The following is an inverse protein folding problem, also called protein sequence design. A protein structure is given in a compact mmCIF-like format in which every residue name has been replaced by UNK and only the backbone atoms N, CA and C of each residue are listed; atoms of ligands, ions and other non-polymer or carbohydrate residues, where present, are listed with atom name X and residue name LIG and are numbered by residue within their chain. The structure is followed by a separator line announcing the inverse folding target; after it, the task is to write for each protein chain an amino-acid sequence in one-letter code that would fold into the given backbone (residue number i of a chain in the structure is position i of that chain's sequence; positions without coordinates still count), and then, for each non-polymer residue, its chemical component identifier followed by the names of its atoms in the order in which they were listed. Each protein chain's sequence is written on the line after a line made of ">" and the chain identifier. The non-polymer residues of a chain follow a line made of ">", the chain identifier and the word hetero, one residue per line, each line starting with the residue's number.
data_IF_019924979348
#
_entry.id   IF_019924979348
#
_cell.length_a   1.000
_cell.length_b   1.000
_cell.length_c   1.000
_cell.angle_alpha   90.00
_cell.angle_beta   90.00
_cell.angle_gamma   90.00
#
_symmetry.space_group_name_H-M   'P 1'
#
loop_
_entity.id
_entity.type
_entity.pdbx_description
1 polymer ?
#
# COMPACT_ATOMS: atom_id res chain seq x y z
N UNK A 1 -4.14 -50.80 -9.46
CA UNK A 1 -4.24 -49.80 -9.52
C UNK A 1 -3.72 -48.41 -9.47
N UNK A 2 -2.72 -48.50 -10.23
CA UNK A 2 -1.75 -46.97 -10.03
C UNK A 2 -2.11 -45.79 -10.25
N UNK A 3 -2.43 -45.35 -8.81
CA UNK A 3 -2.46 -43.95 -9.21
C UNK A 3 -1.47 -43.02 -9.39
N UNK A 4 -1.55 -42.18 -10.38
CA UNK A 4 -0.50 -41.05 -10.67
C UNK A 4 -0.38 -40.37 -9.26
N UNK A 5 0.58 -39.98 -9.10
CA UNK A 5 0.97 -38.85 -7.85
C UNK A 5 0.24 -37.27 -8.45
N UNK A 6 -0.54 -36.63 -7.37
CA UNK A 6 -1.21 -35.67 -7.65
C UNK A 6 -0.10 -34.43 -8.90
N UNK A 7 -0.95 -34.12 -9.41
CA UNK A 7 -0.05 -32.96 -10.17
C UNK A 7 0.27 -31.95 -9.11
N UNK A 8 1.85 -31.50 -9.18
CA UNK A 8 2.30 -30.22 -8.58
C UNK A 8 1.21 -29.11 -8.42
N UNK A 9 0.48 -28.85 -7.40
CA UNK A 9 -0.04 -28.09 -7.76
C UNK A 9 1.06 -26.71 -7.93
N UNK A 10 0.71 -26.04 -9.02
CA UNK A 10 2.23 -24.50 -9.07
C UNK A 10 1.66 -23.83 -8.09
N UNK A 11 2.35 -23.49 -6.96
CA UNK A 11 2.42 -22.96 -5.77
C UNK A 11 2.51 -21.22 -6.99
N UNK A 12 1.29 -20.46 -6.70
CA UNK A 12 1.13 -19.24 -7.22
C UNK A 12 2.27 -18.62 -6.85
N UNK A 13 3.66 -18.12 -7.40
CA UNK A 13 4.56 -17.68 -6.65
C UNK A 13 4.21 -15.72 -6.40
N UNK A 14 4.19 -15.68 -5.20
CA UNK A 14 3.93 -14.09 -4.53
C UNK A 14 5.17 -13.30 -4.39
N UNK A 15 4.50 -12.00 -5.07
CA UNK A 15 6.31 -11.12 -4.30
C UNK A 15 7.07 -11.27 -3.13
N UNK A 16 8.16 -10.90 -2.81
CA UNK A 16 8.56 -11.30 -1.93
C UNK A 16 9.59 -9.97 -1.08
N UNK A 17 9.15 -9.67 0.02
CA UNK A 17 10.27 -8.82 1.09
C UNK A 17 11.15 -8.90 1.36
N UNK A 18 12.33 -8.54 1.39
CA UNK A 18 13.45 -9.32 2.11
C UNK A 18 13.77 -7.41 2.80
N UNK A 19 14.13 -8.03 3.99
CA UNK A 19 14.30 -6.94 4.88
C UNK A 19 14.92 -7.04 6.47
N UNK A 20 16.32 -6.97 6.55
CA UNK A 20 17.27 -6.81 7.90
C UNK A 20 16.06 -7.08 9.22
N UNK A 21 16.44 -7.24 10.08
CA UNK A 21 15.75 -7.08 11.62
C UNK A 21 15.78 -5.31 12.02
N UNK A 22 15.32 -4.89 12.89
CA UNK A 22 14.58 -3.91 13.29
C UNK A 22 16.32 -3.64 13.87
N UNK A 23 17.28 -2.58 13.46
CA UNK A 23 18.36 -1.80 13.94
C UNK A 23 18.36 -1.26 14.69
N UNK A 24 19.22 -0.48 15.36
CA UNK A 24 19.20 1.48 15.60
C UNK A 24 19.49 2.44 14.77
N UNK A 25 18.41 3.43 15.11
CA UNK A 25 18.33 4.01 14.48
C UNK A 25 19.25 5.51 15.29
N UNK A 26 19.34 6.26 14.44
CA UNK A 26 19.76 7.88 14.57
C UNK A 26 18.44 8.76 15.12
N UNK A 27 18.57 9.51 16.19
CA UNK A 27 17.35 10.09 16.88
C UNK A 27 17.34 11.94 15.95
N UNK A 28 18.63 12.04 15.40
CA UNK A 28 18.39 13.29 14.06
C UNK A 28 17.31 12.71 13.28
N UNK A 29 18.09 11.46 12.25
CA UNK A 29 17.53 10.85 11.23
C UNK A 29 15.64 10.84 11.25
N UNK A 30 15.42 9.77 12.27
CA UNK A 30 14.14 9.44 12.58
C UNK A 30 13.58 11.22 13.03
N UNK A 31 13.97 12.72 13.93
CA UNK A 31 13.36 13.52 14.11
C UNK A 31 13.07 14.18 12.90
N UNK A 32 13.79 14.36 11.67
CA UNK A 32 14.07 15.14 10.24
C UNK A 32 13.48 14.34 9.30
N UNK A 33 13.06 12.82 9.52
CA UNK A 33 13.00 11.96 8.64
C UNK A 33 11.87 12.83 7.02
N UNK A 34 10.72 13.56 7.99
CA UNK A 34 9.70 14.04 7.07
C UNK A 34 10.28 14.75 6.18
N UNK A 35 11.27 15.14 7.06
CA UNK A 35 12.08 16.88 5.71
C UNK A 35 12.91 15.84 4.69
N UNK A 36 13.61 14.61 5.54
CA UNK A 36 14.64 14.36 4.55
C UNK A 36 13.44 13.31 3.37
N UNK A 37 12.54 13.21 3.66
CA UNK A 37 11.64 12.50 2.50
C UNK A 37 11.01 13.63 1.36
N UNK A 38 11.08 14.73 1.43
CA UNK A 38 10.44 15.39 0.72
C UNK A 38 11.14 15.29 -0.68
N UNK A 39 12.31 15.02 -0.84
CA UNK A 39 12.55 15.13 -2.09
C UNK A 39 12.44 13.97 -2.79
N UNK A 40 12.25 12.40 -1.88
CA UNK A 40 12.19 11.47 -2.07
C UNK A 40 10.20 11.56 -2.78
N UNK A 41 9.69 11.84 -2.07
CA UNK A 41 8.12 11.98 -2.16
C UNK A 41 8.13 12.79 -3.75
N UNK A 42 8.42 14.39 -3.92
CA UNK A 42 8.67 14.33 -5.21
C UNK A 42 8.96 13.46 -6.58
N UNK A 43 10.09 12.65 -6.22
CA UNK A 43 10.54 11.88 -7.32
C UNK A 43 9.33 10.76 -7.32
N UNK A 44 8.99 10.08 -6.49
CA UNK A 44 8.19 9.04 -6.03
C UNK A 44 6.86 9.24 -6.63
N UNK A 45 6.09 10.79 -6.71
CA UNK A 45 4.94 11.38 -7.22
C UNK A 45 5.03 11.22 -8.91
N UNK A 46 6.84 11.89 -9.19
CA UNK A 46 6.34 11.78 -10.92
C UNK A 46 6.71 10.54 -11.37
N UNK A 47 7.37 9.71 -10.76
CA UNK A 47 7.67 8.05 -10.67
C UNK A 47 6.22 7.33 -11.04
N UNK A 48 5.18 7.85 -10.25
CA UNK A 48 4.01 7.06 -9.94
C UNK A 48 3.43 7.92 -10.92
N UNK A 49 2.76 9.13 -11.56
CA UNK A 49 2.82 9.76 -12.79
C UNK A 49 2.65 9.00 -13.90
N UNK A 50 4.26 8.61 -14.40
CA UNK A 50 4.51 8.00 -15.32
C UNK A 50 4.16 6.23 -15.02
N UNK A 51 4.07 5.81 -14.00
CA UNK A 51 3.50 4.38 -13.37
C UNK A 51 2.39 3.94 -14.34
N UNK A 52 1.51 5.26 -14.09
CA UNK A 52 0.48 5.01 -14.08
C UNK A 52 0.07 5.20 -15.41
N UNK A 53 0.31 5.42 -16.47
CA UNK A 53 0.25 5.65 -17.62
C UNK A 53 0.97 4.87 -18.86
N UNK A 54 2.06 4.13 -18.25
CA UNK A 54 2.35 2.81 -18.04
C UNK A 54 1.57 1.68 -18.19
N UNK A 55 1.00 1.54 -16.76
CA UNK A 55 -0.09 0.35 -16.32
C UNK A 55 -1.10 0.20 -17.38
N UNK A 56 -1.61 1.22 -17.75
CA UNK A 56 -2.68 1.50 -18.84
C UNK A 56 -2.20 1.31 -20.10
N UNK A 57 -1.11 1.25 -20.42
CA UNK A 57 -0.65 0.47 -21.60
C UNK A 57 -0.29 -0.86 -21.63
N UNK A 58 0.27 -0.91 -20.76
CA UNK A 58 0.26 -2.27 -20.23
C UNK A 58 -0.97 -3.64 -20.24
N UNK A 59 -1.95 -2.78 -19.65
CA UNK A 59 -3.05 -3.36 -19.18
C UNK A 59 -4.28 -4.01 -21.30
N UNK A 60 -3.60 -2.97 -21.49
CA UNK A 60 -3.94 -2.92 -23.00
C UNK A 60 -3.30 -4.22 -23.46
N UNK A 61 -1.81 -3.80 -23.65
CA UNK A 61 -0.97 -4.75 -23.71
C UNK A 61 -1.12 -6.68 -23.53
N UNK A 62 -1.04 -6.44 -22.28
CA UNK A 62 -1.82 -7.95 -21.45
C UNK A 62 -2.75 -8.46 -22.11
N UNK A 63 -3.78 -8.00 -22.21
CA UNK A 63 -4.74 -8.20 -22.85
C UNK A 63 -4.79 -8.81 -24.17
N UNK A 64 -3.82 -8.80 -25.49
CA UNK A 64 -3.87 -8.86 -26.85
C UNK A 64 -2.73 -9.91 -26.33
N UNK A 65 -1.64 -9.92 -25.70
CA UNK A 65 -0.21 -10.59 -25.94
C UNK A 65 -0.66 -11.97 -24.66
N UNK A 66 -1.21 -11.27 -23.50
CA UNK A 66 -1.35 -12.60 -22.52
C UNK A 66 -0.05 -12.54 -21.75
N UNK A 67 0.81 -11.31 -21.78
CA UNK A 67 1.60 -10.68 -21.11
C UNK A 67 2.28 -9.54 -20.82
N UNK A 68 2.83 -8.97 -20.06
CA UNK A 68 3.20 -7.63 -19.84
C UNK A 68 4.76 -7.45 -21.58
N UNK A 69 4.12 -6.15 -22.08
CA UNK A 69 5.41 -5.76 -22.91
C UNK A 69 6.42 -5.71 -22.12
N UNK A 70 7.76 -5.31 -22.52
CA UNK A 70 8.88 -5.72 -22.47
C UNK A 70 9.16 -4.91 -21.47
N UNK A 71 9.01 -3.31 -22.64
CA UNK A 71 9.71 -2.35 -21.66
C UNK A 71 8.37 -1.73 -20.30
N UNK A 72 7.12 -2.19 -19.99
CA UNK A 72 6.35 -1.75 -19.08
C UNK A 72 7.10 -2.68 -18.10
N UNK A 73 7.06 -3.89 -18.05
CA UNK A 73 7.50 -4.80 -16.93
C UNK A 73 8.73 -4.20 -16.55
N UNK A 74 9.75 -3.99 -17.52
CA UNK A 74 11.15 -2.89 -17.04
C UNK A 74 11.01 -1.94 -15.81
N UNK A 75 10.00 -1.48 -16.60
CA UNK A 75 10.08 0.17 -15.60
C UNK A 75 9.16 -0.44 -14.31
N UNK A 76 8.02 -1.25 -14.31
CA UNK A 76 7.11 -1.42 -13.19
C UNK A 76 8.23 -2.60 -12.01
N UNK A 77 9.08 -3.37 -12.79
CA UNK A 77 9.68 -3.62 -11.78
C UNK A 77 11.03 -3.09 -10.93
N UNK A 78 11.41 -1.49 -11.72
CA UNK A 78 11.86 -0.94 -11.06
C UNK A 78 11.33 0.17 -10.48
N UNK A 79 10.03 0.71 -10.59
CA UNK A 79 9.22 1.08 -9.83
C UNK A 79 8.80 0.96 -8.66
N UNK A 80 8.09 -0.45 -8.36
CA UNK A 80 8.07 -1.20 -7.55
C UNK A 80 8.87 -1.27 -5.91
N UNK A 81 9.80 -1.76 -6.05
CA UNK A 81 10.81 -1.81 -5.35
C UNK A 81 11.31 -0.19 -4.73
N UNK A 82 11.35 0.37 -5.94
CA UNK A 82 11.78 1.74 -5.80
C UNK A 82 10.62 2.72 -4.36
N UNK A 83 9.33 2.35 -4.55
CA UNK A 83 8.20 2.71 -3.93
C UNK A 83 8.50 1.64 -2.63
N UNK A 84 8.66 0.99 -2.67
CA UNK A 84 8.76 -0.04 -1.13
C UNK A 84 9.73 0.36 -0.47
N UNK A 85 10.92 1.03 -0.94
CA UNK A 85 12.46 1.52 -0.02
C UNK A 85 11.79 2.56 0.70
N UNK A 86 11.41 3.41 0.07
CA UNK A 86 10.85 5.01 0.09
C UNK A 86 9.52 4.99 1.60
N UNK A 87 9.12 3.85 1.30
CA UNK A 87 7.97 3.13 2.11
C UNK A 87 8.20 3.03 3.57
N UNK A 88 9.04 1.94 3.46
CA UNK A 88 9.57 1.08 4.30
C UNK A 88 10.60 2.25 5.18
N UNK A 89 11.61 3.05 4.58
CA UNK A 89 12.17 4.62 5.17
C UNK A 89 10.43 5.03 5.82
N UNK A 90 9.73 5.36 5.06
CA UNK A 90 8.80 6.11 5.58
C UNK A 90 8.24 5.61 7.33
N UNK A 91 8.07 4.64 6.87
CA UNK A 91 7.58 3.44 8.12
C UNK A 91 8.65 3.44 9.08
N UNK A 92 9.51 4.27 9.38
CA UNK A 92 10.45 4.23 10.51
C UNK A 92 11.13 2.41 10.59
N UNK A 93 11.36 1.95 9.32
CA UNK A 93 11.91 0.48 9.56
C UNK A 93 13.53 0.48 9.44
N UNK A 94 13.44 1.61 8.89
CA UNK A 94 15.69 1.37 8.67
C UNK A 94 15.79 3.08 8.81
N UNK A 95 17.61 3.23 9.30
CA UNK A 95 18.07 4.46 8.93
C UNK A 95 18.36 4.52 7.78
N UNK A 96 18.94 3.83 7.21
CA UNK A 96 19.19 4.04 5.49
C UNK A 96 18.86 4.49 4.54
N UNK A 97 18.70 5.88 4.25
CA UNK A 97 18.75 6.66 3.45
C UNK A 97 18.07 5.56 2.18
N UNK A 98 16.95 6.13 1.43
CA UNK A 98 16.61 5.30 -0.30
C UNK A 98 17.41 6.27 -1.04
N UNK A 99 18.25 5.36 -1.49
CA UNK A 99 19.19 6.29 -3.00
C UNK A 99 18.09 6.25 -3.47
N UNK A 100 18.24 7.07 -4.73
CA UNK A 100 18.06 7.70 -6.28
C UNK A 100 18.46 7.20 -7.32
N UNK A 101 18.68 5.58 -7.09
CA UNK A 101 18.31 4.72 -8.20
C UNK A 101 17.48 3.06 -7.90
N UNK A 102 17.35 3.29 -9.53
CA UNK A 102 16.39 2.35 -9.33
C UNK A 102 17.04 0.63 -8.85
N UNK A 103 18.27 0.23 -9.63
CA UNK A 103 18.62 -0.70 -8.81
C UNK A 103 20.12 -0.56 -7.94
N UNK A 104 19.75 -1.21 -6.41
CA UNK A 104 20.61 -0.88 -5.37
C UNK A 104 20.98 -2.17 -4.86
N UNK A 105 21.75 -3.21 -5.19
CA UNK A 105 21.78 -4.66 -4.84
C UNK A 105 22.35 -4.32 -3.51
N UNK A 106 22.82 -3.31 -3.00
CA UNK A 106 23.71 -3.04 -1.64
C UNK A 106 22.67 -2.43 -0.54
N UNK A 107 21.30 -2.02 -1.21
CA UNK A 107 20.41 -1.95 -0.14
C UNK A 107 19.42 -2.74 0.49
N UNK A 108 18.95 -2.35 2.14
CA UNK A 108 18.63 -3.78 2.92
C UNK A 108 17.58 -4.04 2.40
N UNK A 109 16.82 -3.03 2.05
CA UNK A 109 15.55 -3.60 1.48
C UNK A 109 15.46 -3.88 -0.12
N UNK A 110 15.16 -5.12 0.00
CA UNK A 110 14.79 -6.39 -1.69
C UNK A 110 13.74 -6.75 -1.55
N UNK A 111 13.59 -6.22 -3.38
CA UNK A 111 11.95 -6.95 -3.73
C UNK A 111 12.49 -7.50 -4.64
N UNK A 112 11.74 -9.09 -4.29
CA UNK A 112 11.92 -10.02 -5.91
C UNK A 112 10.37 -10.05 -6.36
N UNK A 113 10.39 -9.62 -7.88
CA UNK A 113 9.19 -9.98 -8.62
C UNK A 113 9.58 -11.17 -9.69
N UNK A 114 8.79 -11.56 -10.17
CA UNK A 114 9.34 -12.63 -11.12
C UNK A 114 7.84 -12.27 -12.15
N UNK A 115 7.61 -11.27 -13.16
CA UNK A 115 6.91 -11.28 -13.77
C UNK A 115 6.59 -12.55 -14.99
N UNK A 116 5.48 -13.17 -14.98
CA UNK A 116 5.25 -14.12 -15.70
C UNK A 116 4.02 -14.14 -16.61
N UNK A 117 3.70 -15.11 -17.68
CA UNK A 117 2.12 -15.06 -17.82
C UNK A 117 1.22 -14.44 -16.89
N UNK A 118 -0.13 -13.98 -17.74
CA UNK A 118 -1.03 -13.45 -17.40
C UNK A 118 -1.73 -14.19 -17.69
N UNK A 119 -3.52 -13.89 -17.08
CA UNK A 119 -4.64 -14.56 -17.52
C UNK A 119 -5.29 -13.30 -17.96
N UNK A 120 -5.94 -13.58 -19.39
CA UNK A 120 -6.25 -12.25 -19.92
C UNK A 120 -7.65 -12.21 -19.18
N UNK A 121 -8.64 -13.01 -19.07
CA UNK A 121 -9.43 -13.03 -17.96
C UNK A 121 -9.44 -11.90 -17.02
N UNK A 122 -8.17 -12.54 -16.21
CA UNK A 122 -7.88 -11.94 -14.96
C UNK A 122 -7.82 -10.46 -15.09
N UNK A 123 -6.57 -10.12 -16.15
CA UNK A 123 -6.38 -8.72 -16.33
C UNK A 123 -7.62 -7.91 -16.75
N UNK A 124 -8.56 -8.34 -17.59
CA UNK A 124 -9.90 -7.68 -17.68
C UNK A 124 -10.55 -7.66 -16.40
N UNK A 125 -11.05 -8.45 -16.14
CA UNK A 125 -11.59 -7.95 -13.99
C UNK A 125 -10.64 -7.45 -12.93
N UNK A 126 -9.22 -7.46 -13.26
CA UNK A 126 -7.94 -7.26 -12.33
C UNK A 126 -8.70 -6.29 -11.77
N UNK A 127 -9.41 -4.84 -12.00
CA UNK A 127 -9.59 -3.50 -11.57
C UNK A 127 -10.66 -4.34 -10.24
N UNK A 128 -11.70 -4.71 -10.80
CA UNK A 128 -12.10 -5.04 -9.64
C UNK A 128 -11.98 -6.45 -8.61
N UNK A 129 -11.07 -6.99 -9.04
CA UNK A 129 -10.18 -7.97 -8.20
C UNK A 129 -9.40 -7.40 -7.12
N UNK A 130 -9.01 -6.16 -7.67
CA UNK A 130 -7.92 -5.61 -6.79
C UNK A 130 -8.83 -4.85 -5.41
N UNK A 131 -9.88 -4.54 -5.39
CA UNK A 131 -10.64 -3.64 -4.74
C UNK A 131 -10.91 -4.26 -3.17
N UNK A 132 -11.10 -5.53 -2.91
CA UNK A 132 -11.39 -6.05 -1.67
C UNK A 132 -9.70 -6.05 -1.23
N UNK A 133 -8.29 -6.36 -1.80
CA UNK A 133 -7.07 -6.19 -1.27
C UNK A 133 -6.99 -4.51 -1.11
N UNK A 134 -7.15 -3.61 -2.06
CA UNK A 134 -6.75 -2.34 -1.74
C UNK A 134 -7.76 -1.82 -0.57
N UNK A 135 -8.90 -2.08 -0.17
CA UNK A 135 -9.95 -2.23 0.85
C UNK A 135 -8.78 -2.30 2.17
N UNK A 136 -8.60 -3.68 2.14
CA UNK A 136 -8.07 -3.81 3.72
C UNK A 136 -6.28 -2.76 3.51
N UNK A 137 -5.94 -3.14 2.50
CA UNK A 137 -4.80 -2.83 2.57
C UNK A 137 -4.54 -0.46 2.91
N UNK A 138 -5.90 0.01 2.18
CA UNK A 138 -6.14 1.01 2.88
C UNK A 138 -6.79 1.30 4.35
N UNK A 139 -7.12 0.56 4.69
CA UNK A 139 -7.68 0.19 5.70
C UNK A 139 -6.52 0.13 7.13
N UNK A 140 -5.62 -0.72 6.97
CA UNK A 140 -4.74 -0.85 7.43
C UNK A 140 -3.24 -0.26 7.49
N UNK A 141 -3.22 0.56 6.33
CA UNK A 141 -2.33 1.99 6.32
C UNK A 141 -2.92 3.12 6.92
N UNK A 142 -4.17 3.46 7.15
CA UNK A 142 -4.89 4.48 7.46
C UNK A 142 -4.86 4.39 9.09
N UNK A 143 -4.78 3.29 9.65
CA UNK A 143 -4.82 2.87 11.45
C UNK A 143 -3.38 2.99 11.67
N UNK A 144 -2.27 2.51 10.82
CA UNK A 144 -1.04 3.42 10.81
C UNK A 144 -1.19 4.97 10.94
N UNK A 145 -1.55 5.76 10.07
CA UNK A 145 -1.00 6.76 9.77
C UNK A 145 -2.30 7.51 11.21
N UNK A 146 -2.80 6.92 11.82
CA UNK A 146 -3.74 7.16 12.99
C UNK A 146 -2.58 7.52 14.37
N UNK A 147 -2.16 6.82 14.22
CA UNK A 147 -1.16 6.59 15.57
C UNK A 147 0.58 6.47 14.87
N UNK A 148 0.85 7.21 13.62
CA UNK A 148 1.94 7.64 13.31
C UNK A 148 2.67 8.52 14.19
N UNK A 149 2.24 9.57 14.68
CA UNK A 149 2.98 10.37 15.48
C UNK A 149 3.83 9.67 17.05
N UNK A 150 2.46 8.86 17.05
CA UNK A 150 2.90 7.73 18.26
C UNK A 150 4.07 7.03 18.57
N UNK A 151 3.80 6.01 17.03
CA UNK A 151 5.32 4.99 16.87
C UNK A 151 6.59 6.16 16.65
N UNK A 152 5.90 7.35 16.01
CA UNK A 152 7.33 7.90 15.46
C UNK A 152 8.01 8.38 17.30
N UNK A 153 7.49 8.86 17.91
CA UNK A 153 7.79 9.12 19.44
C UNK A 153 8.48 8.41 20.23
N UNK A 154 7.28 6.81 19.69
CA UNK A 154 8.23 5.38 20.87
C UNK A 154 9.96 5.29 19.98
N UNK A 155 9.79 5.35 18.71
CA UNK A 155 11.43 4.92 17.90
C UNK A 155 11.70 6.28 17.96
N UNK A 156 11.58 7.72 18.31
CA UNK A 156 12.65 8.62 18.80
C UNK A 156 13.02 8.50 20.13
N UNK A 157 12.20 8.18 21.03
CA UNK A 157 13.15 7.98 22.63
C UNK A 157 13.84 6.94 22.50
N UNK A 158 13.63 5.08 21.73
CA UNK A 158 13.95 4.96 22.10
C UNK A 158 15.36 4.06 21.52
N UNK A 159 15.54 4.99 20.13
CA UNK A 159 16.49 5.13 19.22
C UNK A 159 16.58 3.65 18.33
N UNK A 160 15.27 2.73 18.15
CA UNK A 160 15.10 1.96 17.49
C UNK A 160 13.44 1.38 17.27
N UNK A 161 12.95 0.81 16.25
CA UNK A 161 11.98 0.14 16.49
C UNK A 161 11.40 -1.31 17.08
N UNK A 162 10.62 -1.10 18.29
CA UNK A 162 10.15 -2.05 18.94
C UNK A 162 9.70 -3.35 18.00
N UNK A 163 9.97 -4.63 18.77
CA UNK A 163 9.98 -5.91 17.40
C UNK A 163 8.17 -5.82 16.90
N UNK A 164 7.79 -6.04 18.37
CA UNK A 164 5.94 -6.09 17.33
C UNK A 164 5.35 -5.03 16.67
N UNK A 165 5.83 -4.16 16.56
CA UNK A 165 5.65 -2.77 16.16
C UNK A 165 6.43 -3.21 14.74
N UNK A 166 7.35 -3.38 14.67
CA UNK A 166 8.35 -3.92 13.17
C UNK A 166 7.63 -4.96 12.16
N UNK A 167 7.06 -5.94 13.02
CA UNK A 167 6.66 -7.23 12.29
C UNK A 167 5.30 -6.33 11.37
N UNK A 168 4.40 -5.51 12.47
CA UNK A 168 3.06 -5.33 11.87
C UNK A 168 3.74 -4.38 10.87
N UNK A 169 4.13 -3.64 11.12
CA UNK A 169 4.88 -2.50 10.05
C UNK A 169 5.24 -3.27 8.42
N UNK A 170 6.13 -4.35 8.79
CA UNK A 170 6.66 -5.14 7.86
C UNK A 170 5.80 -5.41 7.07
N UNK A 171 4.48 -5.92 7.69
CA UNK A 171 3.14 -6.96 7.19
C UNK A 171 2.66 -5.55 6.41
N UNK A 172 2.36 -4.76 7.01
CA UNK A 172 1.56 -3.62 5.72
C UNK A 172 2.36 -2.97 4.48
N UNK A 173 3.72 -2.95 4.99
CA UNK A 173 4.95 -2.67 3.58
C UNK A 173 4.78 -3.83 2.92
N UNK A 174 4.44 -4.65 3.15
CA UNK A 174 4.65 -6.17 2.08
C UNK A 174 2.97 -6.65 1.71
N UNK A 175 2.13 -6.12 2.11
CA UNK A 175 0.61 -6.36 1.84
C UNK A 175 0.21 -5.01 0.84
N UNK A 176 1.68 -4.07 1.11
CA UNK A 176 0.93 -2.89 0.29
C UNK A 176 1.84 -2.96 -1.16
N UNK A 177 3.06 -3.93 -0.90
CA UNK A 177 3.67 -4.20 -2.41
C UNK A 177 3.27 -5.36 -3.00
N UNK A 178 2.67 -6.16 -2.24
CA UNK A 178 1.74 -7.29 -3.02
C UNK A 178 0.22 -6.68 -4.12
N UNK A 179 -0.16 -5.94 -3.60
CA UNK A 179 -0.96 -5.24 -4.28
C UNK A 179 -0.93 -4.42 -5.25
N UNK A 180 0.52 -3.71 -5.15
CA UNK A 180 0.74 -2.75 -5.82
C UNK A 180 1.88 -3.91 -7.29
N UNK A 181 2.40 -4.70 -6.98
CA UNK A 181 2.78 -5.71 -7.67
C UNK A 181 1.54 -6.68 -8.23
N UNK A 182 0.21 -6.88 -7.88
CA UNK A 182 -0.86 -7.25 -8.12
C UNK A 182 -1.69 -6.18 -9.39
N UNK A 183 -1.41 -5.17 -9.15
CA UNK A 183 -2.73 -3.91 -9.44
C UNK A 183 -1.62 -3.43 -11.16
N UNK A 184 -0.68 -3.70 -10.78
CA UNK A 184 0.38 -3.04 -11.96
C UNK A 184 0.90 -4.60 -12.98
N UNK A 185 0.14 -5.82 -12.77
CA UNK A 185 0.14 -6.78 -13.21
C UNK A 185 1.48 -7.67 -13.60
N UNK A 186 2.72 -7.17 -12.63
CA UNK A 186 3.78 -7.58 -12.08
C UNK A 186 3.79 -9.16 -11.68
N UNK A 187 2.92 -9.48 -11.36
CA UNK A 187 2.25 -11.10 -10.72
C UNK A 187 0.62 -11.22 -10.93
N UNK A 188 0.62 -12.30 -11.09
CA UNK A 188 -0.85 -12.93 -11.69
C UNK A 188 -1.20 -13.89 -9.80
N UNK A 189 -0.72 -13.93 -9.07
CA UNK A 189 -0.85 -14.06 -7.63
C UNK A 189 -1.99 -13.33 -6.87
N UNK A 190 -3.08 -13.63 -6.37
CA UNK A 190 -3.82 -12.42 -5.55
C UNK A 190 -3.09 -12.26 -4.18
N UNK A 191 -2.78 -11.11 -3.66
CA UNK A 191 -1.88 -10.63 -2.77
C UNK A 191 -2.62 -11.00 -1.26
N UNK A 192 -1.86 -12.12 -0.68
CA UNK A 192 -2.29 -12.86 0.89
C UNK A 192 -1.40 -12.65 1.83
N UNK A 193 -1.69 -12.89 2.39
CA UNK A 193 -0.89 -12.87 3.62
C UNK A 193 -0.39 -11.44 4.95
N UNK A 194 -1.10 -10.80 4.92
CA UNK A 194 -1.38 -9.38 5.78
C UNK A 194 -1.09 -9.93 7.56
N UNK A 195 -1.51 -10.97 7.46
CA UNK A 195 -1.44 -11.52 8.83
C UNK A 195 0.51 -12.82 9.18
N UNK A 196 0.89 -12.67 8.26
CA UNK A 196 2.00 -13.22 8.26
C UNK A 196 2.03 -14.55 7.14
N UNK A 197 3.27 -14.98 7.21
CA UNK A 197 3.05 -16.58 6.79
C UNK A 197 2.57 -17.90 7.93
N UNK A 198 2.40 -18.65 6.68
CA UNK A 198 2.20 -20.10 8.05
C UNK A 198 3.60 -20.77 8.36
N UNK A 199 3.45 -20.62 9.93
CA UNK A 199 4.79 -21.76 10.68
C UNK A 199 4.71 -22.77 9.66
N UNK A 200 5.86 -23.03 8.66
CA UNK A 200 6.29 -24.45 8.03
C UNK A 200 6.17 -24.16 6.30
N UNK A 201 5.95 -22.79 6.09
CA UNK A 201 6.45 -23.01 5.01
C UNK A 201 7.93 -22.62 4.26
N UNK A 202 8.45 -23.82 3.99
CA UNK A 202 10.04 -23.69 3.62
C UNK A 202 10.49 -22.67 2.97
N UNK A 203 10.99 -21.46 3.04
CA UNK A 203 11.78 -20.52 2.37
C UNK A 203 12.47 -20.81 1.09
N UNK A 204 11.81 -20.09 0.00
CA UNK A 204 12.54 -20.33 -1.04
C UNK A 204 13.29 -19.08 -1.76
N UNK A 205 14.91 -19.61 -0.60
CA UNK A 205 15.89 -18.97 -0.82
C UNK A 205 16.75 -18.06 0.66
N UNK A 206 17.02 -17.67 0.84
CA UNK A 206 17.85 -17.11 1.87
C UNK A 206 16.98 -16.65 2.85
N UNK A 207 17.06 -17.13 4.34
CA UNK A 207 16.20 -16.41 5.11
C UNK A 207 16.50 -15.08 5.93
N UNK A 208 15.59 -14.30 6.43
CA UNK A 208 15.99 -12.92 7.10
C UNK A 208 14.83 -12.81 7.59
N UNK A 209 14.52 -11.66 8.42
CA UNK A 209 13.40 -11.15 9.44
C UNK A 209 12.52 -10.84 8.58
N UNK A 210 12.30 -11.06 7.14
CA UNK A 210 10.98 -11.08 7.15
C UNK A 210 10.32 -11.91 5.93
N UNK A 211 11.62 -13.21 5.53
CA UNK A 211 11.42 -14.14 4.93
C UNK A 211 11.63 -15.46 5.47
N UNK A 212 11.03 -16.87 6.20
CA UNK A 212 8.90 -16.18 6.46
C UNK A 212 8.76 -15.13 7.19
N UNK A 213 8.22 -14.44 7.03
CA UNK A 213 7.46 -13.12 7.87
C UNK A 213 6.39 -13.89 9.04
N UNK A 214 7.10 -14.28 10.01
CA UNK A 214 6.54 -14.53 11.27
C UNK A 214 5.78 -14.15 12.49
N UNK A 215 4.45 -13.39 12.14
CA UNK A 215 4.12 -12.64 13.46
C UNK A 215 4.20 -12.97 14.82
N UNK A 216 4.85 -12.42 15.62
CA UNK A 216 4.08 -12.56 17.17
C UNK A 216 3.00 -12.03 17.68
N UNK A 217 2.50 -12.69 18.46
CA UNK A 217 0.87 -12.27 19.26
C UNK A 217 1.24 -10.75 19.62
N UNK A 218 1.74 -10.15 19.71
CA UNK A 218 1.95 -8.28 19.85
C UNK A 218 1.73 -7.67 18.78
N UNK A 219 2.67 -8.27 17.19
CA UNK A 219 2.69 -8.12 15.37
C UNK A 219 1.33 -8.22 15.09
N UNK A 220 0.83 -9.54 15.60
CA UNK A 220 -1.02 -9.94 15.26
C UNK A 220 -2.10 -8.41 15.78
N UNK A 221 -1.25 -8.72 17.31
CA UNK A 221 -2.41 -7.47 17.61
C UNK A 221 -2.61 -6.27 17.35
N UNK A 222 -2.11 -5.80 16.94
CA UNK A 222 -1.07 -4.70 16.38
C UNK A 222 -1.71 -4.03 15.49
N UNK A 223 -1.70 -5.29 14.26
CA UNK A 223 -2.23 -5.20 13.07
C UNK A 223 -3.91 -5.12 13.29
N UNK A 224 -4.26 -6.17 13.81
CA UNK A 224 -5.77 -6.02 14.46
C UNK A 224 -6.35 -4.06 14.89
N UNK A 225 -5.28 -3.87 15.31
CA UNK A 225 -5.65 -2.55 15.83
C UNK A 225 -5.02 -1.39 14.70
N UNK A 226 -4.55 -1.54 13.93
CA UNK A 226 -4.48 -0.55 12.96
C UNK A 226 -5.58 -1.18 11.84
N UNK A 227 -5.97 -2.25 11.51
CA UNK A 227 -7.37 -2.33 11.06
C UNK A 227 -8.64 -1.73 11.71
N UNK A 228 -9.04 -1.88 13.14
CA UNK A 228 -9.93 -1.12 13.89
C UNK A 228 -9.67 0.30 13.41
N UNK A 229 -9.29 0.91 13.89
CA UNK A 229 -8.55 2.45 13.85
C UNK A 229 -8.70 2.68 12.39
N UNK A 230 -8.36 2.23 11.44
CA UNK A 230 -8.39 2.20 9.48
C UNK A 230 -10.40 2.53 9.59
N UNK A 231 -10.40 1.48 10.73
CA UNK A 231 -12.05 1.13 10.02
C UNK A 231 -13.25 2.99 10.72
N UNK A 232 -12.18 2.96 12.05
CA UNK A 232 -12.87 4.54 12.87
C UNK A 232 -12.82 5.48 11.67
N UNK A 233 -11.39 5.50 11.04
CA UNK A 233 -10.46 6.90 9.86
C UNK A 233 -11.76 6.64 9.08
N UNK A 234 -11.99 5.96 8.41
CA UNK A 234 -12.86 5.42 7.09
C UNK A 234 -14.56 6.06 7.08
N UNK A 235 -15.26 5.34 8.78
CA UNK A 235 -16.63 5.89 8.80
C UNK A 235 -16.35 7.42 9.38
N UNK A 236 -15.81 7.45 10.34
CA UNK A 236 -15.53 9.57 10.03
C UNK A 236 -15.67 10.31 9.37
N UNK A 237 -14.44 9.66 8.02
CA UNK A 237 -14.75 10.58 6.90
C UNK A 237 -15.78 10.69 6.29
N UNK A 238 -16.58 9.65 6.17
CA UNK A 238 -17.92 9.57 5.48
C UNK A 238 -18.94 10.22 6.37
N UNK A 239 -18.82 10.32 7.44
CA UNK A 239 -20.10 11.19 8.54
C UNK A 239 -19.85 12.73 8.17
N UNK A 240 -18.42 13.38 8.24
CA UNK A 240 -17.81 14.70 7.80
C UNK A 240 -18.30 15.28 6.02
N UNK A 241 -18.28 14.14 5.50
CA UNK A 241 -18.73 14.27 3.95
C UNK A 241 -20.09 14.56 3.83
N UNK A 242 -20.84 13.27 4.71
CA UNK A 242 -22.35 13.93 4.41
C UNK A 242 -22.76 15.01 5.02
N UNK A 243 -22.28 15.15 6.26
CA UNK A 243 -23.01 16.64 7.56
C UNK A 243 -22.24 17.57 6.42
N UNK A 244 -21.17 17.92 5.74
CA UNK A 244 -21.18 19.47 4.80
C UNK A 244 -21.46 19.04 3.57
N UNK A 245 -22.13 18.72 3.01
CA UNK A 245 -22.97 18.36 1.32
C UNK A 245 -24.22 18.47 1.94
N UNK A 246 -24.94 18.18 3.67
CA UNK A 246 -26.19 18.55 3.44
C UNK A 246 -26.24 20.07 3.93
N UNK A 247 -25.06 21.03 4.61
CA UNK A 247 -24.95 22.27 4.81
C UNK A 247 -25.11 23.40 3.42
N UNK A 248 -24.51 22.69 2.30
CA UNK A 248 -24.46 23.44 0.78
C UNK A 248 -25.77 23.50 0.60
N UNK A 249 -26.94 22.66 0.83
CA UNK A 249 -28.44 22.54 -0.15
C UNK A 249 -29.34 23.70 0.90
N UNK A 250 -28.55 24.19 2.12
CA UNK A 250 -29.45 24.66 2.76
C UNK A 250 -29.76 26.52 2.84
N UNK A 251 -28.12 26.92 2.51
CA UNK A 251 -27.85 28.14 1.67
C UNK A 251 -28.74 28.74 0.54
N UNK A 252 -29.61 28.00 0.31
CA UNK A 252 -29.91 28.54 -1.74
C UNK A 252 -31.32 29.02 -1.00
N UNK A 253 -31.71 29.11 -0.20
CA UNK A 253 -33.09 30.08 0.48
C UNK A 253 -32.35 31.71 0.52
N UNK A 254 -32.22 32.51 -0.07
CA UNK A 254 -32.60 34.01 -0.05
C UNK A 254 -33.47 34.49 0.90
N UNK A 255 -33.33 34.82 2.91
CA UNK A 255 -34.64 35.68 2.13
C UNK A 255 -34.92 36.44 2.22
N UNK A 256 -34.34 37.38 1.24
CA UNK A 256 -34.75 38.62 0.92
C UNK A 256 -35.38 38.77 0.00
N UNK A 257 -36.35 37.62 -0.87
CA UNK A 257 -37.49 37.93 -1.79
C UNK A 257 -38.78 37.75 -0.96
N UNK A 258 -38.67 37.88 0.17
CA UNK A 258 -39.94 37.76 0.56
C UNK A 258 -40.90 39.23 0.83
N UNK A 259 -40.11 40.11 0.16
CA UNK A 259 -40.58 41.57 0.64
C UNK A 259 -40.61 42.43 -0.93
N UNK A 260 -41.43 42.13 -2.15
CA UNK A 260 -41.84 43.34 -2.70
C UNK A 260 -43.60 42.21 -3.16
N UNK A 261 -44.29 42.10 -2.79
CA UNK A 261 -45.67 42.23 -3.61
C UNK A 261 -45.99 43.47 -3.84
N UNK A 262 -46.50 44.09 -5.16
CA UNK A 262 -47.05 45.51 -5.33
C UNK A 262 -48.79 45.02 -5.27
N UNK A 263 -48.76 46.11 -4.32
CA UNK A 263 -50.47 46.41 -4.10
C UNK A 263 -50.91 46.89 -6.10
N UNK A 264 -51.82 45.75 -6.49
CA UNK A 264 -52.73 46.66 -7.10
C UNK A 264 -54.02 47.22 -6.49
N UNK A 265 -54.01 48.20 -7.13
CA UNK A 265 -55.16 49.31 -6.70
C UNK A 265 -56.46 48.50 -7.64
N UNK A 266 -57.52 48.10 -6.64
CA UNK A 266 -58.77 48.26 -7.55
C UNK A 266 -59.51 49.11 -8.30
N UNK A 267 -59.94 48.66 -9.55
CA UNK A 267 -61.32 49.84 -10.29
C UNK A 267 -62.17 50.34 -9.30
N UNK A 268 -62.28 51.70 -9.40
CA UNK A 268 -63.24 52.46 -9.14
C UNK A 268 -64.58 52.33 -10.25
#
# INVERSE_FOLDING_TARGET
>A
MWQAPPAPVSREWLPVLDMPAPGAQNRWTVLLRLLLLIPQFVVVWVLSVVAFFVTIAGWFGALVLGRLPGFVADYLTAFVPYDTRVTAYLMLMLDDYPPFRFRTPEYPVRVELRPGELNRLAVLFRIVLVIPAAIVQGLVYAGWWMVCFVIWLVVLILGRMPQPLYEASAAIVRYRMRTTAYFVMLSSAYPKGLFGEETGSEPDGPVSATRPLVLSGGGRGLLVVFLLLGVVSWVTSSITTSVNSGDDDNDGINPTQRVIAPLVPGPR
#
